data_IF_842085324608
#
_entry.id   IF_842085324608
#
_cell.length_a   1.000
_cell.length_b   1.000
_cell.length_c   1.000
_cell.angle_alpha   90.00
_cell.angle_beta   90.00
_cell.angle_gamma   90.00
#
_symmetry.space_group_name_H-M   'P 1'
#
loop_
_entity.id
_entity.type
_entity.pdbx_description
1 polymer ?
#
# COMPACT_ATOMS: atom_id res chain seq x y z
N UNK A 1 10.57 -13.87 18.85
CA UNK A 1 9.92 -13.88 17.83
C UNK A 1 9.52 -14.81 16.95
N UNK A 2 9.10 -15.87 16.93
CA UNK A 2 9.16 -16.80 15.50
C UNK A 2 9.36 -17.13 14.50
N UNK A 3 9.75 -15.62 14.06
CA UNK A 3 9.33 -15.33 12.60
C UNK A 3 10.59 -15.78 11.66
N UNK A 4 10.20 -16.52 10.54
CA UNK A 4 11.33 -16.68 9.89
C UNK A 4 11.14 -15.85 8.32
N UNK A 5 12.56 -15.60 7.98
CA UNK A 5 12.66 -14.66 7.05
C UNK A 5 12.28 -15.37 5.84
N UNK A 6 11.60 -14.53 4.46
CA UNK A 6 11.12 -15.15 3.42
C UNK A 6 12.09 -13.98 2.70
N UNK A 7 12.94 -14.23 1.17
CA UNK A 7 12.99 -13.16 0.56
C UNK A 7 12.67 -13.34 -1.18
N UNK A 8 11.68 -13.19 -1.41
CA UNK A 8 11.51 -12.97 -2.75
C UNK A 8 13.20 -12.96 -3.76
N UNK A 9 12.67 -14.03 -4.63
CA UNK A 9 14.03 -14.34 -5.80
C UNK A 9 14.03 -13.82 -6.80
N UNK A 10 15.64 -13.29 -6.85
CA UNK A 10 16.07 -11.95 -7.94
C UNK A 10 15.65 -12.29 -8.96
N UNK A 11 15.07 -11.51 -9.86
CA UNK A 11 15.10 -11.30 -11.81
C UNK A 11 12.98 -12.06 -11.49
N UNK A 12 12.45 -12.24 -10.38
CA UNK A 12 11.40 -12.60 -10.33
C UNK A 12 10.18 -11.73 -9.60
N UNK A 13 10.19 -10.43 -10.80
CA UNK A 13 8.83 -9.89 -10.40
C UNK A 13 7.98 -10.08 -10.08
N UNK A 14 6.84 -11.62 -10.85
CA UNK A 14 5.59 -11.95 -10.84
C UNK A 14 5.31 -12.78 -9.40
N UNK A 15 6.15 -12.44 -8.48
CA UNK A 15 6.31 -12.87 -6.88
C UNK A 15 6.02 -11.80 -5.77
N UNK A 16 6.59 -10.33 -6.47
CA UNK A 16 6.14 -8.89 -5.98
C UNK A 16 4.83 -8.21 -6.35
N UNK A 17 4.30 -8.74 -6.89
CA UNK A 17 2.57 -8.14 -7.86
C UNK A 17 2.35 -7.58 -7.14
N UNK A 18 2.12 -7.91 -6.28
CA UNK A 18 0.81 -7.24 -4.61
C UNK A 18 1.62 -6.07 -4.07
N UNK A 19 2.61 -5.66 -3.64
CA UNK A 19 3.07 -4.98 -2.96
C UNK A 19 3.99 -3.89 -4.53
N UNK A 20 3.97 -4.31 -5.27
CA UNK A 20 4.09 -3.61 -6.50
C UNK A 20 2.95 -2.76 -6.78
N UNK A 21 1.99 -3.61 -6.58
CA UNK A 21 0.61 -2.72 -7.17
C UNK A 21 0.42 -1.42 -6.10
N UNK A 22 0.60 -2.06 -4.89
CA UNK A 22 0.77 -1.25 -3.54
C UNK A 22 1.19 -0.03 -3.57
N UNK A 23 2.24 -0.01 -4.18
CA UNK A 23 3.54 0.79 -4.26
C UNK A 23 3.02 1.96 -5.43
N UNK A 24 2.73 1.51 -6.88
CA UNK A 24 2.46 2.62 -8.01
C UNK A 24 1.06 3.20 -6.83
N UNK A 25 -0.26 2.30 -6.44
CA UNK A 25 -1.01 3.28 -5.90
C UNK A 25 -0.69 4.52 -5.05
N UNK A 26 0.05 3.73 -3.97
CA UNK A 26 0.39 4.82 -2.92
C UNK A 26 1.27 5.99 -3.65
N UNK A 27 1.95 5.94 -4.65
CA UNK A 27 3.01 7.23 -5.21
C UNK A 27 2.31 8.04 -6.02
N UNK A 28 0.64 7.46 -6.96
CA UNK A 28 -0.19 8.35 -7.38
C UNK A 28 -0.76 8.66 -6.42
N UNK A 29 -1.45 8.00 -5.21
CA UNK A 29 -2.51 8.55 -4.61
C UNK A 29 -2.02 9.87 -3.46
N UNK A 30 -0.12 9.34 -2.99
CA UNK A 30 -0.04 10.05 -1.70
C UNK A 30 1.58 11.05 -2.16
N UNK A 31 2.19 10.18 -2.23
CA UNK A 31 3.92 10.48 -2.78
C UNK A 31 4.22 11.79 -3.83
N UNK A 32 3.25 11.70 -5.24
CA UNK A 32 3.56 12.50 -6.01
C UNK A 32 1.91 13.09 -6.71
N UNK A 33 1.22 12.84 -5.51
CA UNK A 33 -0.48 13.42 -5.78
C UNK A 33 -0.14 15.25 -5.96
N UNK A 34 0.63 16.15 -5.15
CA UNK A 34 1.05 17.42 -5.24
C UNK A 34 2.49 17.79 -4.92
N UNK A 35 2.96 18.82 -5.18
CA UNK A 35 3.71 19.34 -4.73
C UNK A 35 3.75 19.15 -2.93
N UNK A 36 4.78 19.00 -2.36
CA UNK A 36 5.41 19.28 -0.91
C UNK A 36 6.49 19.73 -0.56
N UNK A 37 6.60 21.12 -0.10
CA UNK A 37 7.89 21.80 -0.03
C UNK A 37 8.92 21.06 1.06
N UNK A 38 8.38 20.19 2.00
CA UNK A 38 9.07 19.70 2.72
C UNK A 38 9.20 17.93 3.11
N UNK A 39 9.72 17.09 3.13
CA UNK A 39 9.39 15.95 3.54
C UNK A 39 8.35 15.52 4.42
N UNK A 40 8.53 16.59 5.76
CA UNK A 40 7.60 16.36 7.27
C UNK A 40 6.11 16.65 6.23
N UNK A 41 6.18 17.49 5.33
CA UNK A 41 4.30 17.91 5.13
C UNK A 41 3.99 16.81 4.61
N UNK A 42 4.52 15.63 3.33
CA UNK A 42 4.51 14.60 2.85
C UNK A 42 4.10 13.76 3.48
N UNK A 43 5.05 12.91 4.62
CA UNK A 43 4.70 12.19 6.08
C UNK A 43 3.56 12.48 6.32
N UNK A 44 3.06 13.76 6.97
CA UNK A 44 2.27 14.52 7.98
C UNK A 44 0.52 13.98 6.90
N UNK A 45 0.90 14.33 5.71
CA UNK A 45 -0.03 13.87 4.55
C UNK A 45 -0.23 11.98 4.28
N UNK A 46 0.32 11.36 5.12
CA UNK A 46 0.52 10.04 4.73
C UNK A 46 -0.74 9.30 5.53
N UNK A 47 -0.90 9.34 6.62
CA UNK A 47 -1.94 8.92 7.80
C UNK A 47 -3.52 9.50 6.40
N UNK A 48 -4.01 10.14 6.35
CA UNK A 48 -4.84 10.48 5.79
C UNK A 48 -5.23 9.96 3.97
N UNK A 49 -3.62 9.42 3.86
CA UNK A 49 -4.01 8.37 2.45
C UNK A 49 -4.33 7.37 3.02
N UNK A 50 -3.54 6.77 4.21
CA UNK A 50 -3.89 5.58 4.42
C UNK A 50 -5.01 4.88 4.88
N UNK A 51 -5.58 5.85 5.56
CA UNK A 51 -7.09 5.68 6.29
C UNK A 51 -7.63 5.05 4.98
N UNK A 52 -8.08 5.89 4.04
CA UNK A 52 -9.46 5.31 3.36
C UNK A 52 -8.33 4.50 2.31
N UNK A 53 -7.86 4.39 2.14
CA UNK A 53 -7.04 3.10 0.97
C UNK A 53 -7.49 1.78 1.79
N UNK A 54 -7.18 1.31 3.21
CA UNK A 54 -7.06 0.06 4.25
C UNK A 54 -9.02 0.54 4.10
N UNK A 55 -9.63 1.38 4.75
CA UNK A 55 -11.14 0.96 5.22
C UNK A 55 -11.81 1.66 3.82
N UNK A 56 -11.91 2.14 2.75
CA UNK A 56 -12.82 2.64 2.03
C UNK A 56 -12.41 2.53 0.56
N UNK A 57 -11.62 2.32 0.13
CA UNK A 57 -10.92 1.91 -1.35
C UNK A 57 -11.60 0.51 -1.24
N UNK A 58 -12.35 0.40 -2.53
CA UNK A 58 -12.75 -0.96 -3.44
C UNK A 58 -11.56 -1.34 -4.11
N UNK A 59 -11.24 -2.81 -3.86
CA UNK A 59 -9.97 -3.72 -4.07
C UNK A 59 -11.27 -5.17 -5.51
N UNK A 60 -10.83 -5.01 -7.02
CA UNK A 60 -11.40 -5.75 -7.84
C UNK A 60 -10.63 -7.61 -6.98
N UNK A 61 -9.58 -7.40 -6.23
CA UNK A 61 -8.90 -8.57 -6.37
C UNK A 61 -9.72 -9.52 -5.15
N UNK A 62 -10.62 -8.74 -4.16
CA UNK A 62 -11.26 -8.93 -3.07
C UNK A 62 -12.91 -9.10 -3.32
N UNK A 63 -13.77 -8.88 -4.60
CA UNK A 63 -15.30 -8.72 -4.53
C UNK A 63 -15.36 -7.19 -4.44
N UNK A 64 -14.44 -6.24 -5.10
CA UNK A 64 -14.72 -4.60 -4.30
C UNK A 64 -14.94 -4.14 -3.74
N UNK A 65 -14.51 -4.97 -2.50
CA UNK A 65 -14.50 -4.35 -0.60
C UNK A 65 -12.95 -4.18 -0.41
N UNK A 66 -12.96 -3.32 0.90
CA UNK A 66 -11.76 -2.96 1.30
C UNK A 66 -10.65 -3.42 1.78
N UNK A 67 -9.32 -3.30 1.83
CA UNK A 67 -8.75 -4.57 2.04
C UNK A 67 -9.02 -5.08 3.84
N UNK A 68 -9.46 -4.29 4.36
CA UNK A 68 -9.58 -4.13 5.95
C UNK A 68 -10.29 -5.44 6.27
N UNK A 69 -11.50 -5.96 5.66
CA UNK A 69 -12.39 -6.69 5.47
C UNK A 69 -11.78 -8.64 5.62
N UNK A 70 -10.32 -8.17 5.06
CA UNK A 70 -10.16 -9.88 5.22
C UNK A 70 -8.84 -9.59 5.97
N UNK A 71 -8.81 -8.51 6.94
CA UNK A 71 -7.76 -8.90 8.30
C UNK A 71 -8.94 -9.68 9.36
N UNK A 72 -8.49 -11.13 9.36
CA UNK A 72 -9.55 -11.55 10.76
C UNK A 72 -8.71 -11.14 11.97
N UNK A 73 -9.20 -10.94 13.27
CA UNK A 73 -8.79 -10.46 14.49
C UNK A 73 -7.97 -12.39 14.75
#
# INVERSE_FOLDING_TARGET
MGITHNRARRYLPQTSGKIERFHRTLAEGWAFKKFYPAEADRLAALPGWVCPYNHYRPHSAIGKQPPITRLTT
#
